data_IF_780809777207
#
_entry.id   IF_780809777207
#
_cell.length_a   1.000
_cell.length_b   1.000
_cell.length_c   1.000
_cell.angle_alpha   90.00
_cell.angle_beta   90.00
_cell.angle_gamma   90.00
#
_symmetry.space_group_name_H-M   'P 1'
#
loop_
_entity.id
_entity.type
_entity.pdbx_description
1 polymer ?
#
# COMPACT_ATOMS: atom_id res chain seq x y z
N UNK A 1 9.35 8.34 1.25
CA UNK A 1 9.51 8.33 2.80
C UNK A 1 8.12 8.70 2.96
N UNK A 2 7.46 7.78 4.07
CA UNK A 2 6.56 8.12 5.26
C UNK A 2 6.30 8.26 6.36
N UNK A 3 5.45 8.96 6.81
CA UNK A 3 5.64 9.52 8.11
C UNK A 3 4.34 9.26 8.03
N UNK A 4 3.71 8.46 9.78
CA UNK A 4 2.66 8.50 10.81
C UNK A 4 2.97 9.12 11.71
N UNK A 5 2.00 10.23 11.97
CA UNK A 5 1.30 11.40 13.38
C UNK A 5 0.37 10.63 13.85
N UNK A 6 0.73 10.03 15.07
CA UNK A 6 -1.10 9.96 16.02
C UNK A 6 -0.47 8.72 16.68
N UNK A 7 -1.28 8.48 17.15
CA UNK A 7 -2.86 8.68 17.14
C UNK A 7 -2.64 10.11 18.07
N UNK A 8 -3.75 10.79 17.44
CA UNK A 8 -3.73 12.12 17.96
C UNK A 8 -5.89 12.32 18.04
N UNK A 9 -6.07 13.13 18.57
CA UNK A 9 -7.25 13.76 18.98
C UNK A 9 -7.89 14.21 17.80
N UNK A 10 -8.78 13.45 16.99
CA UNK A 10 -10.04 13.93 15.90
C UNK A 10 -10.68 15.27 15.35
N UNK A 11 -10.16 16.10 14.60
CA UNK A 11 -11.24 17.39 14.15
C UNK A 11 -12.65 17.17 14.05
N UNK A 12 -13.34 18.08 15.24
CA UNK A 12 -14.45 17.94 16.10
C UNK A 12 -15.57 17.61 14.55
N UNK A 13 -15.14 17.85 12.89
CA UNK A 13 -15.44 18.41 12.36
C UNK A 13 -15.84 17.31 11.11
N UNK A 14 -14.53 15.71 11.79
CA UNK A 14 -13.96 14.93 10.94
C UNK A 14 -14.29 13.14 12.35
N UNK A 15 -14.47 13.85 13.13
CA UNK A 15 -14.45 12.53 14.37
C UNK A 15 -15.54 11.73 14.14
N UNK A 16 -14.93 10.40 14.00
CA UNK A 16 -16.47 9.12 13.73
C UNK A 16 -16.13 8.95 16.04
N UNK A 17 -17.21 8.56 16.15
CA UNK A 17 -17.77 7.96 17.47
C UNK A 17 -17.28 6.73 17.89
N UNK A 18 -17.21 5.64 16.57
CA UNK A 18 -16.78 4.41 16.91
C UNK A 18 -15.62 3.96 16.11
N UNK A 19 -14.71 4.86 16.06
CA UNK A 19 -13.92 4.70 14.66
C UNK A 19 -12.46 5.84 14.90
N UNK A 20 -11.30 5.25 13.99
CA UNK A 20 -10.24 5.83 13.82
C UNK A 20 -10.54 6.65 12.47
N UNK A 21 -10.44 8.06 12.23
CA UNK A 21 -10.14 9.13 11.55
C UNK A 21 -8.44 8.40 10.64
N UNK A 22 -8.33 7.92 9.57
CA UNK A 22 -7.48 7.99 8.73
C UNK A 22 -7.32 9.53 7.83
N UNK A 23 -6.25 10.46 8.15
CA UNK A 23 -6.07 11.30 6.90
C UNK A 23 -4.80 10.62 6.25
N UNK A 24 -4.61 10.32 5.34
CA UNK A 24 -3.28 10.80 4.20
C UNK A 24 -3.57 11.93 2.78
N UNK A 25 -1.65 12.00 3.63
CA UNK A 25 -1.32 12.91 2.42
C UNK A 25 -0.41 12.44 1.46
N UNK A 26 -1.15 13.14 0.25
CA UNK A 26 0.76 12.45 -0.75
C UNK A 26 1.15 13.72 -1.56
N UNK A 27 2.64 14.07 -1.08
CA UNK A 27 2.99 14.93 -1.74
C UNK A 27 4.08 14.75 -2.47
N UNK A 28 4.07 15.66 -4.02
CA UNK A 28 4.97 15.06 -5.19
C UNK A 28 6.12 15.27 -4.91
N UNK A 29 7.45 14.91 -5.50
CA UNK A 29 8.85 15.50 -4.86
C UNK A 29 8.71 17.06 -5.80
N UNK A 30 8.36 17.57 -6.59
CA UNK A 30 7.98 19.15 -6.51
C UNK A 30 6.68 19.73 -7.23
N UNK A 31 6.17 20.83 -6.67
CA UNK A 31 5.18 21.76 -6.99
C UNK A 31 4.10 21.49 -5.91
N UNK A 32 3.01 21.75 -6.19
CA UNK A 32 1.69 21.20 -5.62
C UNK A 32 0.64 20.03 -6.05
N UNK A 33 -0.03 19.28 -4.98
CA UNK A 33 -0.51 18.22 -5.25
C UNK A 33 -1.73 18.47 -6.42
N UNK A 34 -1.84 17.62 -7.45
CA UNK A 34 -2.73 17.60 -7.95
C UNK A 34 -3.76 16.47 -8.28
N UNK A 35 -4.55 16.31 -8.92
CA UNK A 35 -5.74 15.36 -8.83
C UNK A 35 -4.95 13.56 -9.17
N UNK A 36 -3.65 13.74 -9.56
CA UNK A 36 -3.13 12.09 -9.64
C UNK A 36 -2.87 11.70 -8.05
N UNK A 37 -2.32 12.84 -7.10
CA UNK A 37 -2.12 12.97 -6.02
C UNK A 37 -2.95 12.76 -5.13
N UNK A 38 -3.83 13.10 -5.39
CA UNK A 38 -5.69 13.28 -4.55
C UNK A 38 -6.04 11.53 -5.07
N UNK A 39 -6.22 11.21 -6.23
CA UNK A 39 -6.32 9.88 -6.33
C UNK A 39 -5.67 9.03 -5.64
N UNK A 40 -4.29 8.99 -5.65
CA UNK A 40 -3.52 8.01 -4.50
C UNK A 40 -3.60 8.70 -3.17
N UNK A 41 -4.25 9.53 -2.57
CA UNK A 41 -4.56 9.86 -1.33
C UNK A 41 -5.66 8.59 -0.96
N UNK A 42 -6.66 9.23 -1.72
CA UNK A 42 -7.98 8.00 -1.90
C UNK A 42 -7.53 6.86 -1.44
N UNK A 43 -6.93 6.07 -2.70
CA UNK A 43 -6.71 4.27 -2.64
C UNK A 43 -5.92 4.09 -1.75
N UNK A 44 -5.00 4.91 -1.05
CA UNK A 44 -4.27 4.52 -0.03
C UNK A 44 -5.43 4.57 1.31
N UNK A 45 -5.94 5.77 1.15
CA UNK A 45 -6.98 5.61 2.89
C UNK A 45 -8.04 4.39 2.93
N UNK A 46 -8.27 4.21 1.48
CA UNK A 46 -9.49 2.92 1.45
C UNK A 46 -9.06 1.60 2.05
N UNK A 47 -7.23 1.95 0.95
CA UNK A 47 -6.55 0.09 1.69
C UNK A 47 -5.93 0.27 2.68
N UNK A 48 -5.72 1.51 3.38
CA UNK A 48 -5.45 1.46 5.17
C UNK A 48 -6.40 1.39 5.90
N UNK A 49 -7.69 1.44 5.62
CA UNK A 49 -9.15 1.51 6.28
C UNK A 49 -9.10 -0.26 6.85
N UNK A 50 -9.45 -0.73 5.83
CA UNK A 50 -9.22 -2.39 5.71
C UNK A 50 -8.07 -2.70 6.56
N UNK A 51 -7.33 -2.39 6.99
CA UNK A 51 -6.23 -2.97 7.19
C UNK A 51 -5.94 -2.77 8.62
N UNK A 52 -6.47 -1.29 9.03
CA UNK A 52 -6.14 -0.55 10.59
C UNK A 52 -7.61 -1.15 11.32
N UNK A 53 -6.95 -2.28 12.77
CA UNK A 53 -8.22 -2.21 13.56
C UNK A 53 -8.82 -1.21 14.17
N UNK A 54 -9.85 -0.06 13.96
CA UNK A 54 -9.98 1.28 14.00
C UNK A 54 -10.66 1.59 15.45
N UNK A 55 -11.44 0.39 15.94
CA UNK A 55 -12.11 0.24 17.07
C UNK A 55 -11.49 0.18 18.46
N UNK A 56 -9.91 0.53 18.30
CA UNK A 56 -9.03 0.43 19.19
C UNK A 56 -8.87 1.54 19.61
N UNK A 57 -8.93 2.85 18.60
CA UNK A 57 -8.76 4.01 18.93
C UNK A 57 -9.64 4.81 18.65
N UNK A 58 -10.63 4.82 19.11
CA UNK A 58 -12.42 5.70 18.89
C UNK A 58 -11.74 6.89 19.22
N UNK A 59 -12.32 8.30 18.64
CA UNK A 59 -12.43 9.54 18.36
C UNK A 59 -10.93 10.28 17.68
N UNK A 60 -10.01 9.17 17.38
CA UNK A 60 -8.67 9.54 16.95
C UNK A 60 -8.26 9.45 15.63
N UNK A 61 -7.36 10.19 15.16
CA UNK A 61 -7.19 10.66 14.05
C UNK A 61 -5.22 10.17 13.71
N UNK A 62 -5.39 9.52 12.95
CA UNK A 62 -4.09 9.17 12.20
C UNK A 62 -3.70 9.78 10.94
N UNK A 63 -2.50 10.94 10.86
CA UNK A 63 -2.04 11.06 9.76
C UNK A 63 -1.24 10.48 9.04
N UNK A 64 -1.06 9.91 7.67
CA UNK A 64 -0.23 9.32 6.95
C UNK A 64 0.31 10.14 5.86
N UNK A 65 1.68 10.63 5.92
CA UNK A 65 2.17 11.49 5.40
C UNK A 65 3.29 10.68 4.54
N UNK A 66 2.75 10.78 3.04
CA UNK A 66 3.69 10.23 2.19
C UNK A 66 4.42 10.97 1.28
N UNK A 67 5.73 11.08 1.35
CA UNK A 67 6.43 12.24 0.30
C UNK A 67 6.92 10.93 -0.64
N UNK A 68 7.18 11.61 -1.95
CA UNK A 68 8.11 10.95 -2.59
C UNK A 68 9.29 11.61 -3.09
N UNK A 69 10.21 11.32 -3.12
CA UNK A 69 11.51 11.82 -3.48
C UNK A 69 11.97 11.27 -4.66
N UNK A 70 11.55 9.79 -5.00
CA UNK A 70 12.02 10.04 -6.60
C UNK A 70 10.76 9.12 -7.10
N UNK A 71 10.76 9.00 -8.08
CA UNK A 71 9.41 8.06 -9.08
C UNK A 71 10.39 7.44 -10.44
N UNK A 72 10.41 6.37 -10.33
CA UNK A 72 10.73 5.54 -11.44
C UNK A 72 9.52 4.34 -11.72
N UNK A 73 8.15 4.54 -11.48
CA UNK A 73 7.21 3.78 -12.06
C UNK A 73 6.84 2.87 -10.68
N UNK A 74 5.93 1.79 -10.75
CA UNK A 74 5.14 1.29 -9.60
C UNK A 74 4.97 2.28 -8.06
N UNK A 75 4.55 3.82 -8.43
CA UNK A 75 4.70 4.47 -7.16
C UNK A 75 3.52 4.17 -6.01
N UNK A 76 2.23 3.70 -6.82
CA UNK A 76 1.27 3.39 -5.63
C UNK A 76 1.43 2.10 -5.07
N UNK A 77 2.45 1.31 -5.51
CA UNK A 77 2.19 0.28 -4.55
C UNK A 77 3.69 0.52 -3.39
N UNK A 78 4.03 0.71 -4.02
CA UNK A 78 5.32 1.29 -2.97
C UNK A 78 4.95 2.28 -1.96
N UNK A 79 4.12 3.77 -2.23
CA UNK A 79 3.83 4.12 -1.61
C UNK A 79 2.62 3.79 -0.26
N UNK A 80 1.82 2.46 -0.91
CA UNK A 80 0.92 1.68 0.50
C UNK A 80 2.67 0.47 1.01
N UNK A 81 3.40 0.20 0.46
CA UNK A 81 4.03 -0.63 1.53
C UNK A 81 4.66 0.16 2.32
N UNK A 82 5.43 1.46 2.14
CA UNK A 82 5.20 2.41 2.99
C UNK A 82 4.84 3.35 4.11
N UNK A 83 3.31 2.77 4.06
CA UNK A 83 2.55 3.22 4.90
C UNK A 83 2.47 2.72 5.58
N UNK A 84 2.01 1.44 5.18
CA UNK A 84 2.19 0.12 6.09
C UNK A 84 3.34 -0.70 6.61
N UNK A 85 4.08 -0.28 6.29
CA UNK A 85 5.60 -0.08 7.33
C UNK A 85 5.75 0.48 7.98
N UNK A 86 5.23 1.99 8.23
CA UNK A 86 5.61 3.27 8.77
C UNK A 86 3.90 3.20 9.73
N UNK A 87 3.17 2.38 9.55
CA UNK A 87 2.13 2.12 10.47
C UNK A 87 2.93 0.85 11.53
N UNK A 88 2.97 -0.09 11.08
CA UNK A 88 3.66 -0.74 12.23
C UNK A 88 4.94 -0.69 12.87
N UNK A 89 5.58 0.12 12.43
CA UNK A 89 6.50 1.16 12.94
C UNK A 89 6.23 2.17 14.40
N UNK A 90 4.96 2.43 13.81
CA UNK A 90 3.69 3.53 15.06
C UNK A 90 3.54 2.97 15.82
N UNK A 91 3.26 1.19 15.65
CA UNK A 91 2.80 0.57 16.58
C UNK A 91 1.34 0.58 16.70
N UNK A 92 0.42 1.17 15.34
CA UNK A 92 -0.35 0.91 15.28
C UNK A 92 -1.34 -0.47 15.11
N UNK A 93 -2.44 -1.00 15.69
CA UNK A 93 -3.25 -2.15 15.65
C UNK A 93 -3.28 -2.73 13.81
N UNK A 94 -2.89 -3.70 13.22
CA UNK A 94 -2.81 -3.69 12.02
C UNK A 94 -3.53 -5.34 11.78
N UNK A 95 -4.79 -5.60 10.94
CA UNK A 95 -5.24 -6.87 10.57
C UNK A 95 -4.37 -8.04 9.85
N UNK A 96 -2.99 -7.19 9.30
CA UNK A 96 -2.17 -7.89 9.15
C UNK A 96 -1.12 -7.38 7.85
N UNK A 97 -0.49 -7.33 7.16
CA UNK A 97 0.32 -6.78 6.25
C UNK A 97 -0.23 -6.81 4.54
N UNK A 98 0.38 -5.16 4.77
CA UNK A 98 0.11 -5.03 3.16
C UNK A 98 1.07 -5.58 2.21
N UNK A 99 0.55 -6.15 1.21
CA UNK A 99 1.37 -6.74 0.17
C UNK A 99 1.25 -6.77 -0.79
N UNK A 100 1.77 -6.36 -2.58
CA UNK A 100 1.35 -6.64 -3.95
C UNK A 100 2.16 -6.11 -4.58
N UNK A 101 1.99 -6.06 -5.61
CA UNK A 101 2.81 -5.17 -6.49
C UNK A 101 2.03 -4.61 -7.90
N UNK A 102 2.54 -3.68 -9.02
CA UNK A 102 2.16 -3.32 -9.82
C UNK A 102 2.53 -4.07 -10.75
N UNK A 103 1.70 -4.29 -11.71
CA UNK A 103 1.77 -5.14 -12.94
C UNK A 103 1.82 -4.09 -14.46
N UNK A 104 2.27 -4.63 -15.33
CA UNK A 104 2.59 -3.14 -16.79
C UNK A 104 1.72 -4.53 -17.70
N UNK A 105 0.50 -4.35 -18.44
CA UNK A 105 0.40 -5.32 -19.30
C UNK A 105 0.33 -4.74 -20.77
N UNK A 106 1.63 -5.65 -21.71
CA UNK A 106 2.34 -4.91 -23.37
C UNK A 106 0.74 -5.02 -23.80
N UNK A 107 1.54 -4.48 -25.29
CA UNK A 107 0.62 -4.51 -26.85
C UNK A 107 0.10 -5.82 -27.03
N UNK A 108 1.31 -6.56 -26.71
CA UNK A 108 1.93 -7.92 -26.76
C UNK A 108 1.38 -8.68 -25.89
N UNK A 109 0.71 -8.36 -24.73
CA UNK A 109 -0.53 -8.97 -23.75
C UNK A 109 0.64 -9.37 -23.00
N UNK A 110 1.65 -9.45 -22.74
CA UNK A 110 2.60 -10.45 -21.95
C UNK A 110 2.40 -9.12 -20.65
N UNK A 111 2.82 -9.97 -19.37
CA UNK A 111 2.48 -9.23 -18.48
C UNK A 111 4.20 -8.97 -17.43
N UNK A 112 4.21 -7.72 -16.97
CA UNK A 112 5.59 -7.57 -16.51
C UNK A 112 5.27 -7.17 -14.80
N UNK A 113 6.24 -7.31 -14.51
CA UNK A 113 6.21 -7.25 -12.72
C UNK A 113 7.05 -5.87 -12.72
N UNK A 114 6.57 -5.16 -11.14
CA UNK A 114 7.05 -4.41 -11.04
C UNK A 114 7.92 -3.22 -12.14
N UNK A 115 6.91 -2.54 -13.32
CA UNK A 115 7.41 -1.90 -14.31
C UNK A 115 8.32 -0.42 -13.85
N UNK A 116 9.36 0.03 -14.77
CA UNK A 116 10.09 1.26 -14.32
C UNK A 116 9.10 2.30 -15.50
N UNK A 117 8.86 3.64 -14.70
CA UNK A 117 8.46 4.88 -15.43
C UNK A 117 8.40 4.58 -17.31
N UNK A 118 9.28 4.59 -17.36
CA UNK A 118 8.89 4.13 -19.15
C UNK A 118 8.72 2.77 -19.29
N UNK A 119 8.59 1.51 -18.74
CA UNK A 119 7.52 0.39 -19.48
C UNK A 119 6.13 1.05 -19.32
N UNK A 120 5.96 1.84 -17.51
CA UNK A 120 4.81 1.79 -17.90
C UNK A 120 4.10 2.99 -18.66
N UNK A 121 4.60 3.70 -19.14
CA UNK A 121 4.49 4.84 -20.63
C UNK A 121 3.95 3.70 -21.75
N UNK A 122 5.04 2.79 -21.71
CA UNK A 122 4.60 2.28 -23.09
C UNK A 122 4.06 0.50 -22.96
N UNK A 123 3.55 0.53 -21.92
CA UNK A 123 1.89 -0.37 -21.44
C UNK A 123 0.84 0.07 -21.85
N UNK A 124 -0.04 -1.09 -22.66
CA UNK A 124 -1.15 -0.73 -22.57
C UNK A 124 -2.03 -0.51 -21.47
N UNK A 125 -1.46 -1.25 -20.47
CA UNK A 125 -2.65 -1.14 -19.25
C UNK A 125 -1.33 -0.91 -18.25
N UNK A 126 -1.80 -0.38 -16.69
CA UNK A 126 -0.97 -0.69 -15.45
C UNK A 126 -1.82 -1.22 -14.60
N UNK A 127 -1.52 -2.21 -14.15
CA UNK A 127 -2.58 -2.57 -12.91
C UNK A 127 -1.84 -2.96 -11.30
N UNK A 128 -2.08 -2.73 -10.63
CA UNK A 128 -1.81 -2.09 -9.83
C UNK A 128 -2.61 -3.47 -8.45
N UNK A 129 -2.22 -4.64 -7.69
CA UNK A 129 -3.27 -5.20 -7.02
C UNK A 129 -2.51 -5.84 -5.55
N UNK A 130 -3.13 -5.06 -4.96
CA UNK A 130 -2.66 -5.36 -3.09
C UNK A 130 -3.70 -6.26 -2.62
N UNK A 131 -2.69 -7.05 -1.60
CA UNK A 131 -3.33 -8.30 -0.52
C UNK A 131 -3.11 -8.38 0.93
N UNK A 132 -4.03 -8.56 2.01
CA UNK A 132 -3.87 -8.31 3.01
C UNK A 132 -3.21 -9.79 2.94
N UNK A 133 -1.97 -10.20 3.88
CA UNK A 133 -0.91 -11.07 3.97
C UNK A 133 -1.78 -11.37 5.54
N UNK A 134 -2.23 -12.59 6.09
CA UNK A 134 -2.35 -12.88 7.70
C UNK A 134 -1.71 -14.18 7.27
N UNK A 135 -1.12 -14.40 8.98
CA UNK A 135 -0.50 -15.43 9.08
C UNK A 135 -2.21 -16.86 9.80
N UNK A 136 -2.41 -17.97 9.31
CA UNK A 136 -3.51 -18.81 9.94
C UNK A 136 -2.73 -19.51 11.30
N UNK A 137 -3.47 -19.51 11.98
CA UNK A 137 -3.20 -20.60 13.59
C UNK A 137 -2.62 -22.07 12.84
N UNK A 138 -2.77 -22.16 11.34
CA UNK A 138 -1.84 -23.60 10.63
C UNK A 138 -0.42 -22.99 10.53
N UNK A 139 -0.36 -22.13 10.45
CA UNK A 139 1.43 -21.54 9.70
C UNK A 139 0.99 -21.04 8.15
N UNK A 140 -0.39 -21.29 7.57
CA UNK A 140 -0.44 -21.22 6.23
C UNK A 140 -0.43 -19.35 5.76
N UNK A 141 -0.04 -18.83 4.95
CA UNK A 141 -0.30 -17.54 4.77
C UNK A 141 -1.74 -17.19 3.67
N UNK A 142 -2.55 -16.40 4.41
CA UNK A 142 -3.75 -16.56 3.54
C UNK A 142 -3.38 -14.74 3.06
N UNK A 143 -4.26 -14.86 1.95
CA UNK A 143 -3.80 -13.54 0.94
C UNK A 143 -5.04 -13.35 0.61
N UNK A 144 -5.60 -11.99 0.85
CA UNK A 144 -7.03 -11.59 0.79
C UNK A 144 -6.52 -10.57 0.12
N UNK A 145 -7.33 -10.10 -1.56
CA UNK A 145 -7.25 -8.81 -1.95
C UNK A 145 -7.68 -8.00 -1.46
N UNK A 146 -7.13 -6.95 -1.19
CA UNK A 146 -7.54 -5.63 -0.86
C UNK A 146 -8.05 -4.26 -2.02
N UNK A 147 -7.36 -4.58 -2.40
CA UNK A 147 -7.07 -3.08 -3.93
C UNK A 147 -6.81 -3.83 -5.34
N UNK A 148 -7.22 -4.07 -5.88
CA UNK A 148 -7.24 -3.58 -7.43
C UNK A 148 -7.59 -2.89 -8.42
N UNK A 149 -6.51 -1.32 -9.05
CA UNK A 149 -6.32 -0.33 -9.28
C UNK A 149 -5.76 -0.18 -11.33
N UNK A 150 -6.52 -0.60 -11.58
CA UNK A 150 -6.03 -0.57 -13.01
C UNK A 150 -6.18 0.89 -13.86
N UNK A 151 -5.37 1.39 -14.81
CA UNK A 151 -5.39 2.35 -15.63
C UNK A 151 -4.68 2.01 -16.79
N UNK A 152 -5.55 2.76 -17.77
CA UNK A 152 -5.19 2.20 -19.42
C UNK A 152 -6.35 1.43 -19.66
N UNK A 153 -6.23 0.23 -20.69
CA UNK A 153 -6.99 -0.05 -21.28
C UNK A 153 -7.22 -2.09 -21.39
N UNK A 154 -7.23 -2.28 -20.50
CA UNK A 154 -7.62 -4.07 -19.84
C UNK A 154 -8.23 -4.35 -20.92
N UNK A 155 -8.03 -5.38 -22.04
CA UNK A 155 -9.12 -5.68 -23.22
C UNK A 155 -9.31 -6.88 -22.93
N UNK A 156 -9.09 -7.79 -21.91
CA UNK A 156 -9.57 -9.39 -21.81
C UNK A 156 -9.45 -8.98 -20.16
N UNK A 157 -10.03 -9.94 -19.93
CA UNK A 157 -10.65 -9.98 -17.83
C UNK A 157 -9.59 -11.27 -17.53
N UNK A 158 -9.25 -11.63 -18.18
CA UNK A 158 -8.27 -13.26 -18.47
C UNK A 158 -6.78 -12.60 -18.03
N UNK A 159 -6.00 -11.17 -18.76
CA UNK A 159 -5.06 -10.56 -18.43
C UNK A 159 -5.30 -9.41 -17.16
N UNK A 160 -6.26 -9.26 -16.01
CA UNK A 160 -6.42 -8.71 -15.32
C UNK A 160 -6.31 -9.78 -13.99
N UNK A 161 -6.83 -11.33 -14.68
CA UNK A 161 -6.40 -12.62 -13.12
C UNK A 161 -5.02 -12.92 -13.82
N UNK A 162 -4.02 -12.55 -14.55
CA UNK A 162 -3.34 -12.67 -14.85
C UNK A 162 -2.12 -11.63 -13.93
N UNK A 163 -2.58 -10.84 -13.93
CA UNK A 163 -1.88 -9.26 -13.23
C UNK A 163 -2.32 -9.94 -11.60
N UNK A 164 -3.29 -10.23 -11.24
CA UNK A 164 -3.58 -10.35 -9.59
C UNK A 164 -2.82 -11.22 -9.36
N UNK A 165 -3.10 -12.64 -10.45
CA UNK A 165 -2.42 -13.62 -10.33
C UNK A 165 -0.72 -13.84 -9.63
N UNK A 166 -0.04 -12.84 -10.76
CA UNK A 166 1.49 -12.55 -10.65
C UNK A 166 1.60 -11.68 -9.52
N UNK A 167 0.98 -10.80 -9.25
CA UNK A 167 1.03 -10.06 -7.95
C UNK A 167 0.78 -10.89 -6.69
N UNK A 168 -0.41 -11.61 -6.61
CA UNK A 168 -0.49 -12.30 -5.23
C UNK A 168 0.90 -13.29 -5.38
N UNK A 169 1.55 -14.15 -5.94
CA UNK A 169 2.89 -14.70 -5.67
C UNK A 169 3.87 -13.24 -5.42
N UNK A 170 4.13 -12.22 -5.68
CA UNK A 170 4.64 -11.06 -5.34
C UNK A 170 4.86 -10.93 -4.46
N UNK A 171 3.52 -11.35 -3.76
CA UNK A 171 3.51 -10.46 -2.35
C UNK A 171 3.94 -11.11 -1.75
N UNK A 172 4.24 -12.94 -1.53
CA UNK A 172 4.68 -13.86 -0.95
C UNK A 172 6.52 -13.47 -0.75
N UNK A 173 7.15 -12.95 -1.67
CA UNK A 173 8.70 -12.23 -1.43
C UNK A 173 8.71 -10.30 -0.61
N UNK A 174 7.45 -9.73 -1.12
CA UNK A 174 7.59 -8.76 -0.15
C UNK A 174 7.33 -9.13 1.13
N UNK A 175 6.29 -9.87 2.21
CA UNK A 175 6.20 -10.36 2.99
C UNK A 175 7.65 -10.72 3.47
N UNK A 176 8.09 -11.48 2.94
CA UNK A 176 9.31 -12.13 3.68
C UNK A 176 10.56 -11.02 3.62
N UNK A 177 10.47 -10.30 2.55
CA UNK A 177 11.78 -8.79 3.09
C UNK A 177 10.63 -8.60 3.91
N UNK A 178 9.65 -7.93 4.61
CA UNK A 178 9.30 -7.03 5.53
C UNK A 178 9.88 -7.86 6.99
N UNK A 179 9.85 -9.11 6.87
CA UNK A 179 10.23 -9.59 8.18
C UNK A 179 11.06 -9.70 8.25
N UNK A 180 12.11 -10.14 7.01
CA UNK A 180 13.92 -9.87 7.42
C UNK A 180 14.32 -7.96 7.98
N UNK A 181 13.51 -7.33 7.19
CA UNK A 181 13.61 -6.23 7.36
C UNK A 181 13.63 -5.60 8.94
N UNK A 182 12.24 -5.81 9.12
CA UNK A 182 12.10 -5.96 10.77
C UNK A 182 12.74 -6.60 11.85
N UNK A 183 13.36 -7.90 11.34
CA UNK A 183 14.05 -8.62 12.30
C UNK A 183 15.36 -7.92 12.77
N UNK A 184 15.91 -7.12 11.29
CA UNK A 184 17.25 -6.55 11.32
C UNK A 184 17.60 -5.67 12.17
N UNK A 185 16.08 -4.97 11.80
CA UNK A 185 16.13 -3.30 12.93
C UNK A 185 15.81 -3.81 14.89
N UNK A 186 15.00 -4.65 14.70
CA UNK A 186 14.70 -5.30 16.13
C UNK A 186 16.03 -5.64 16.71
N UNK A 187 17.26 -6.54 16.00
CA UNK A 187 18.29 -6.55 15.97
C UNK A 187 19.21 -5.65 16.60
N UNK A 188 19.23 -4.57 16.17
CA UNK A 188 19.42 -3.08 15.80
C UNK A 188 19.68 -2.45 17.31
N UNK A 189 18.20 -2.55 18.14
CA UNK A 189 17.30 -1.77 18.63
C UNK A 189 17.98 -2.55 19.88
N UNK A 190 18.53 -4.01 20.09
CA UNK A 190 18.54 -4.80 21.56
C UNK A 190 20.25 -4.74 21.43
N UNK A 191 21.06 -4.30 20.71
CA UNK A 191 22.56 -4.46 20.89
C UNK A 191 23.19 -3.06 21.09
N UNK A 192 21.77 -2.00 21.15
CA UNK A 192 22.55 -0.75 21.72
C UNK A 192 21.94 -0.57 23.45
#
# INVERSE_FOLDING_TARGET
MVAVYGPCEAKRTREQIDGLVLDVIVRPTAGLPGPIERESEQLIAQALAHLVLTAHHPRMAICVVVQVLADDGALLAVAMHGACLALVHAGVPLRGMLAGCTAAVLVDGAVLLDPCADEERNAQAVVTSLFCVRMRAGGSLERQLILSHARGCVTAHAQHAACDGAAREAAACVTAFYRQAMERQTMALVRK
#
